data_IF_601680604855
#
_entry.id   IF_601680604855
#
_cell.length_a   1.000
_cell.length_b   1.000
_cell.length_c   1.000
_cell.angle_alpha   90.00
_cell.angle_beta   90.00
_cell.angle_gamma   90.00
#
_symmetry.space_group_name_H-M   'P 1'
#
loop_
_entity.id
_entity.type
_entity.pdbx_description
1 polymer ?
#
# COMPACT_ATOMS: atom_id res chain seq x y z
N UNK A 1 -19.89 -21.18 17.83
CA UNK A 1 -19.75 -20.31 17.48
C UNK A 1 -18.29 -20.74 17.48
N UNK A 2 -17.04 -20.70 16.37
CA UNK A 2 -16.10 -20.66 16.55
C UNK A 2 -14.72 -19.34 16.49
N UNK A 3 -13.81 -19.52 17.66
CA UNK A 3 -13.61 -17.49 18.10
C UNK A 3 -12.44 -17.72 16.92
N UNK A 4 -12.40 -16.98 16.20
CA UNK A 4 -11.13 -17.06 15.29
C UNK A 4 -10.03 -15.92 15.24
N UNK A 5 -10.52 -15.02 16.19
CA UNK A 5 -9.21 -13.99 16.79
C UNK A 5 -10.10 -13.37 17.62
N UNK A 6 -8.99 -12.48 17.80
CA UNK A 6 -9.43 -11.03 19.56
C UNK A 6 -9.10 -9.93 18.95
N UNK A 7 -9.88 -8.88 18.39
CA UNK A 7 -9.76 -7.60 18.61
C UNK A 7 -9.34 -6.65 19.77
N UNK A 8 -8.37 -6.22 20.02
CA UNK A 8 -7.97 -4.85 21.24
C UNK A 8 -7.79 -3.66 21.10
N UNK A 9 -8.73 -3.00 21.42
CA UNK A 9 -8.86 -1.44 22.09
C UNK A 9 -8.33 -1.08 22.64
N UNK A 10 -6.74 -0.42 23.24
CA UNK A 10 -6.04 -0.96 24.14
C UNK A 10 -4.97 0.43 24.08
N UNK A 11 -5.05 1.48 22.88
CA UNK A 11 -4.19 2.65 22.59
C UNK A 11 -4.72 3.53 22.33
N UNK A 12 -5.01 4.83 23.20
CA UNK A 12 -5.79 5.92 22.03
C UNK A 12 -4.46 6.41 20.96
N UNK A 13 -4.67 7.75 20.22
CA UNK A 13 -3.95 8.01 19.84
C UNK A 13 -3.54 9.71 20.16
N UNK A 14 -1.77 9.79 20.05
CA UNK A 14 -1.10 10.68 20.13
C UNK A 14 -1.75 12.21 19.39
N UNK A 15 -2.01 11.94 18.05
CA UNK A 15 -2.23 13.11 17.06
C UNK A 15 -3.81 13.05 16.71
N UNK A 16 -4.62 12.74 16.59
CA UNK A 16 -5.80 12.47 16.11
C UNK A 16 -5.75 13.06 14.42
N UNK A 17 -5.38 14.41 14.39
CA UNK A 17 -5.15 14.46 13.13
C UNK A 17 -4.55 13.62 12.08
N UNK A 18 -3.15 13.21 12.45
CA UNK A 18 -2.41 12.38 11.98
C UNK A 18 -2.23 10.97 11.56
N UNK A 19 -3.02 10.67 12.90
CA UNK A 19 -3.15 8.93 13.37
C UNK A 19 -4.46 8.82 12.91
N UNK A 20 -5.83 9.41 12.66
CA UNK A 20 -7.20 9.31 12.88
C UNK A 20 -7.88 9.93 11.23
N UNK A 21 -7.99 11.24 11.37
CA UNK A 21 -8.48 12.20 10.62
C UNK A 21 -8.32 12.07 9.12
N UNK A 22 -6.68 11.80 8.89
CA UNK A 22 -5.93 11.65 7.41
C UNK A 22 -6.54 9.96 7.14
N UNK A 23 -7.09 9.49 7.98
CA UNK A 23 -7.30 7.87 7.32
C UNK A 23 -8.23 7.60 6.06
N UNK A 24 -7.88 6.71 4.86
CA UNK A 24 -8.05 6.46 3.69
C UNK A 24 -8.08 4.92 3.45
N UNK A 25 -9.41 4.75 3.61
CA UNK A 25 -9.95 3.13 3.64
C UNK A 25 -9.98 3.10 1.92
N UNK A 26 -9.07 2.10 1.63
CA UNK A 26 -8.99 1.40 0.15
C UNK A 26 -9.68 0.03 -0.41
N UNK A 27 -10.34 -0.23 -0.88
CA UNK A 27 -10.91 -1.67 -1.24
C UNK A 27 -10.04 -2.27 -1.71
N UNK A 28 -9.00 -1.71 -2.61
CA UNK A 28 -7.79 -2.41 -3.21
C UNK A 28 -6.63 -3.09 -2.05
N UNK A 29 -6.67 -2.49 -1.29
CA UNK A 29 -5.62 -2.65 0.32
C UNK A 29 -6.40 -4.15 0.61
N UNK A 30 -6.21 -5.41 0.21
CA UNK A 30 -6.20 -6.58 0.86
C UNK A 30 -5.17 -7.57 1.36
N UNK A 31 -5.69 -8.51 2.06
CA UNK A 31 -4.24 -9.38 2.32
C UNK A 31 -4.27 -10.90 1.71
N UNK A 32 -3.19 -11.61 2.19
CA UNK A 32 -2.88 -12.81 1.14
C UNK A 32 -4.51 -13.81 1.77
N UNK A 33 -4.80 -14.54 0.58
CA UNK A 33 -5.91 -15.17 0.67
C UNK A 33 -7.66 -14.18 0.66
N UNK A 34 -7.34 -12.99 -0.17
CA UNK A 34 -8.46 -12.60 0.23
C UNK A 34 -8.65 -11.77 -1.21
N UNK A 35 -9.53 -12.08 -2.13
CA UNK A 35 -9.51 -11.27 -3.83
C UNK A 35 -10.87 -10.52 -3.85
N UNK A 36 -10.56 -10.20 -5.38
CA UNK A 36 -11.48 -9.35 -5.64
C UNK A 36 -12.81 -10.23 -6.41
N UNK A 37 -14.28 -9.95 -6.70
CA UNK A 37 -14.87 -10.39 -7.07
C UNK A 37 -15.42 -9.59 -8.54
N UNK A 38 -16.30 -10.03 -9.53
CA UNK A 38 -16.76 -9.46 -11.19
C UNK A 38 -17.74 -8.57 -10.64
N UNK A 39 -18.19 -8.29 -9.37
CA UNK A 39 -18.92 -7.00 -9.00
C UNK A 39 -18.78 -5.82 -10.01
N UNK A 40 -19.45 -5.14 -10.80
CA UNK A 40 -19.30 -3.88 -11.45
C UNK A 40 -19.15 -2.74 -10.52
N UNK A 41 -19.88 -2.98 -8.92
CA UNK A 41 -20.05 -2.04 -8.07
C UNK A 41 -18.33 -2.01 -7.59
N UNK A 42 -17.95 -3.18 -7.09
CA UNK A 42 -16.53 -3.49 -6.35
C UNK A 42 -15.50 -3.17 -7.21
N UNK A 43 -15.37 -3.36 -8.64
CA UNK A 43 -14.50 -3.08 -9.36
C UNK A 43 -14.33 -1.85 -10.41
N UNK A 44 -15.51 -0.86 -9.77
CA UNK A 44 -15.56 0.85 -10.01
C UNK A 44 -14.79 1.31 -9.27
N UNK A 45 -15.30 0.58 -7.26
CA UNK A 45 -14.74 1.27 -6.23
C UNK A 45 -13.06 1.29 -6.19
N UNK A 46 -12.59 0.40 -6.92
CA UNK A 46 -10.91 -0.27 -6.78
C UNK A 46 -10.32 0.87 -7.10
N UNK A 47 -10.79 1.92 -8.28
CA UNK A 47 -9.79 2.95 -8.35
C UNK A 47 -10.33 4.36 -8.36
N UNK A 48 -11.75 4.46 -7.71
CA UNK A 48 -12.68 5.74 -7.43
C UNK A 48 -11.75 6.01 -6.13
N UNK A 49 -11.68 4.86 -5.05
CA UNK A 49 -11.45 5.68 -3.71
C UNK A 49 -9.67 5.68 -3.86
N UNK A 50 -8.91 5.24 -5.05
CA UNK A 50 -7.44 5.68 -5.29
C UNK A 50 -7.31 6.99 -5.59
N UNK A 51 -8.34 7.25 -6.45
CA UNK A 51 -8.36 8.71 -7.30
C UNK A 51 -8.72 10.07 -6.20
N UNK A 52 -10.07 9.63 -5.05
CA UNK A 52 -10.47 10.34 -4.32
C UNK A 52 -8.98 11.01 -3.29
N UNK A 53 -8.45 9.86 -3.14
CA UNK A 53 -7.51 9.65 -1.87
C UNK A 53 -6.39 10.91 -2.39
N UNK A 54 -5.99 10.65 -3.64
CA UNK A 54 -4.99 11.47 -3.92
C UNK A 54 -5.35 12.81 -4.72
N UNK A 55 -6.51 13.51 -4.33
CA UNK A 55 -7.31 14.08 -4.80
C UNK A 55 -7.02 15.11 -3.44
N UNK A 56 -7.70 14.31 -2.35
CA UNK A 56 -8.36 14.80 -0.93
C UNK A 56 -6.69 15.05 0.30
N UNK A 57 -6.10 13.93 -0.25
CA UNK A 57 -4.79 14.05 0.67
C UNK A 57 -3.31 14.19 -0.09
N UNK A 58 -3.83 14.46 -1.18
CA UNK A 58 -2.62 14.51 -2.20
C UNK A 58 -1.77 15.78 -2.02
N UNK A 59 -0.82 16.35 -1.43
CA UNK A 59 -0.20 17.47 -0.67
C UNK A 59 1.50 17.07 -0.55
N UNK A 60 1.92 18.00 -0.31
CA UNK A 60 3.91 17.75 -0.20
C UNK A 60 3.81 16.56 1.34
N UNK A 61 2.74 16.73 2.06
CA UNK A 61 3.51 15.89 2.94
C UNK A 61 2.35 13.88 3.12
N UNK A 62 1.97 14.07 2.00
CA UNK A 62 1.31 12.53 1.27
C UNK A 62 2.16 11.62 1.48
N UNK A 63 3.21 11.24 1.65
CA UNK A 63 4.07 9.97 2.18
C UNK A 63 4.40 10.07 3.35
N UNK A 64 4.28 10.60 4.34
CA UNK A 64 4.50 10.82 5.73
C UNK A 64 2.68 10.58 6.24
N UNK A 65 1.84 10.03 5.86
CA UNK A 65 0.89 10.11 6.51
C UNK A 65 0.82 8.50 7.39
N UNK A 66 0.76 8.64 8.48
CA UNK A 66 1.17 7.21 8.84
C UNK A 66 0.01 6.11 9.17
N UNK A 67 -1.32 6.59 8.65
CA UNK A 67 -2.14 5.76 9.03
C UNK A 67 -2.60 4.93 7.40
N UNK A 68 -1.91 5.56 6.74
CA UNK A 68 -2.58 4.93 5.59
C UNK A 68 -1.32 4.43 5.08
N UNK A 69 -0.12 4.50 5.40
CA UNK A 69 1.39 3.73 5.07
C UNK A 69 1.29 2.32 5.59
N UNK A 70 1.67 1.63 4.68
CA UNK A 70 1.95 0.07 5.09
C UNK A 70 3.13 -0.17 6.04
N UNK A 71 2.94 -1.12 7.16
CA UNK A 71 3.88 -1.25 7.94
C UNK A 71 4.98 -1.77 7.29
N UNK A 72 4.71 -2.84 6.35
CA UNK A 72 5.86 -3.76 5.80
C UNK A 72 6.22 -2.88 4.39
N UNK A 73 7.61 -3.03 4.45
CA UNK A 73 8.07 -2.24 3.08
C UNK A 73 8.11 -3.39 1.69
N UNK A 74 6.60 -3.19 1.27
CA UNK A 74 5.91 -3.65 0.32
C UNK A 74 6.15 -2.61 -1.06
N UNK A 75 6.79 -3.03 -1.89
CA UNK A 75 7.00 -2.47 -3.19
C UNK A 75 6.27 -2.98 -4.60
N UNK A 76 5.93 -1.82 -5.63
CA UNK A 76 5.20 -2.78 -6.51
C UNK A 76 5.75 -2.79 -7.76
N UNK A 77 7.55 -2.18 -7.95
CA UNK A 77 8.23 -2.91 -8.76
C UNK A 77 8.18 -1.31 -9.47
N UNK A 78 6.82 -0.50 -9.26
CA UNK A 78 7.52 0.51 -10.06
C UNK A 78 8.66 2.20 -10.04
N UNK A 79 9.99 1.27 -9.91
CA UNK A 79 11.29 2.11 -9.61
C UNK A 79 11.45 3.00 -10.54
N UNK A 80 11.16 2.77 -11.98
CA UNK A 80 11.39 4.06 -13.28
C UNK A 80 10.13 4.63 -13.63
N UNK A 81 9.84 5.67 -13.15
CA UNK A 81 8.46 6.72 -13.24
C UNK A 81 7.74 6.85 -11.90
N UNK A 82 6.29 7.44 -12.24
CA UNK A 82 5.43 7.52 -11.36
C UNK A 82 5.91 8.51 -10.29
N UNK A 83 6.08 9.61 -10.40
CA UNK A 83 7.05 10.14 -9.33
C UNK A 83 7.91 9.22 -8.35
N UNK A 84 8.47 7.97 -9.06
CA UNK A 84 9.11 7.30 -7.86
C UNK A 84 9.71 8.48 -6.69
N UNK A 85 9.94 8.59 -5.35
CA UNK A 85 10.88 9.24 -4.54
C UNK A 85 11.54 8.21 -4.01
N UNK A 86 11.73 6.73 -3.95
CA UNK A 86 12.76 6.12 -3.40
C UNK A 86 14.05 5.55 -4.36
N UNK A 87 14.79 5.59 -4.13
CA UNK A 87 16.43 5.58 -4.19
C UNK A 87 17.08 3.81 -3.91
N UNK A 88 16.33 3.06 -5.11
CA UNK A 88 16.68 1.75 -5.71
C UNK A 88 17.93 1.48 -6.07
N UNK A 89 18.02 0.54 -5.12
CA UNK A 89 19.35 -0.30 -5.41
C UNK A 89 19.15 -1.48 -6.90
N UNK A 90 20.59 -0.98 -7.33
CA UNK A 90 20.81 -2.06 -8.46
C UNK A 90 19.84 -1.48 -9.91
N UNK A 91 20.55 -2.12 -10.84
CA UNK A 91 20.42 -1.65 -12.31
C UNK A 91 18.90 -2.40 -12.47
N UNK A 92 18.19 -3.39 -12.48
CA UNK A 92 17.14 -4.24 -13.14
C UNK A 92 16.21 -4.47 -12.00
N UNK A 93 14.91 -3.67 -11.94
CA UNK A 93 13.85 -4.27 -12.04
C UNK A 93 12.90 -5.43 -12.18
N UNK A 94 13.57 -6.11 -13.05
CA UNK A 94 13.01 -7.32 -13.21
C UNK A 94 13.73 -8.75 -13.60
N UNK A 95 12.67 -9.67 -13.42
CA UNK A 95 13.71 -10.98 -12.92
C UNK A 95 12.93 -12.49 -13.75
N UNK A 96 13.77 -13.28 -14.33
CA UNK A 96 15.11 -13.03 -14.56
C UNK A 96 16.36 -12.04 -15.12
N UNK A 97 17.02 -11.72 -14.92
CA UNK A 97 18.46 -10.50 -15.24
C UNK A 97 19.36 -11.22 -15.29
N UNK A 98 20.71 -10.55 -16.13
CA UNK A 98 22.12 -10.85 -16.15
C UNK A 98 22.52 -9.90 -15.73
N UNK A 99 22.14 -8.74 -15.40
CA UNK A 99 23.05 -7.76 -14.56
C UNK A 99 22.84 -7.60 -13.20
N UNK A 100 21.89 -8.36 -12.72
CA UNK A 100 22.20 -7.92 -10.83
C UNK A 100 21.87 -9.47 -10.37
N UNK A 101 22.42 -10.38 -10.81
CA UNK A 101 22.33 -11.97 -9.83
C UNK A 101 21.15 -12.32 -9.97
N UNK A 102 20.07 -11.98 -10.54
CA UNK A 102 18.67 -12.47 -11.19
C UNK A 102 17.99 -12.06 -10.04
N UNK A 103 18.23 -11.33 -9.10
CA UNK A 103 17.09 -10.67 -8.18
C UNK A 103 16.95 -9.24 -8.92
N UNK A 104 15.24 -9.22 -8.56
CA UNK A 104 15.15 -8.12 -8.65
C UNK A 104 15.03 -7.30 -7.75
N UNK A 105 15.22 -5.81 -7.63
CA UNK A 105 15.42 -5.06 -6.61
C UNK A 105 14.81 -5.45 -5.36
N UNK A 106 13.22 -5.62 -6.01
CA UNK A 106 12.75 -5.69 -4.15
C UNK A 106 11.44 -6.94 -4.65
N UNK A 107 11.77 -8.38 -4.29
CA UNK A 107 10.52 -9.25 -3.92
C UNK A 107 10.29 -9.56 -3.02
N UNK A 108 8.68 -9.27 -2.35
CA UNK A 108 8.46 -9.57 -1.18
C UNK A 108 9.30 -11.04 -1.16
N UNK A 109 9.24 -10.94 0.47
CA UNK A 109 9.50 -12.36 0.87
C UNK A 109 8.42 -13.73 0.76
N UNK A 110 8.23 -14.51 0.10
CA UNK A 110 7.08 -15.71 -0.10
C UNK A 110 6.22 -15.86 1.14
#
# INVERSE_FOLDING_TARGET
MTPIGRFVLNRNEDNFFAETEQVAFCPGHIVPGIDFTNDPLLQARLFSYTDTQLSRLGGPNFHQIPINKPVCPFHNNQRDGIHQHTIHKGQASYQPNSIDNDWPAETPPA
#
